data_IF_959752480707
#
_entry.id   IF_959752480707
#
_cell.length_a   1.000
_cell.length_b   1.000
_cell.length_c   1.000
_cell.angle_alpha   90.00
_cell.angle_beta   90.00
_cell.angle_gamma   90.00
#
_symmetry.space_group_name_H-M   'P 1'
#
loop_
_entity.id
_entity.type
_entity.pdbx_description
1 polymer ?
#
# COMPACT_ATOMS: atom_id res chain seq x y z
N UNK A 1 -24.20 8.48 24.41
CA UNK A 1 -23.34 7.09 24.08
C UNK A 1 -23.34 6.61 22.83
N UNK A 2 -23.95 6.72 22.02
CA UNK A 2 -24.07 6.12 20.40
C UNK A 2 -23.30 6.46 19.56
N UNK A 3 -23.01 7.95 20.14
CA UNK A 3 -22.06 9.23 18.74
C UNK A 3 -20.68 8.86 18.99
N UNK A 4 -19.84 8.07 20.09
CA UNK A 4 -18.65 7.60 19.80
C UNK A 4 -18.28 6.70 18.60
N UNK A 5 -18.79 5.79 18.37
CA UNK A 5 -18.40 5.03 16.97
C UNK A 5 -18.25 5.28 15.76
N UNK A 6 -19.47 6.19 15.43
CA UNK A 6 -19.08 6.55 13.70
C UNK A 6 -17.41 7.85 13.81
N UNK A 7 -16.86 7.82 14.75
CA UNK A 7 -15.83 9.34 14.90
C UNK A 7 -14.92 9.10 14.19
N UNK A 8 -14.86 8.38 13.26
CA UNK A 8 -13.00 8.01 12.79
C UNK A 8 -13.20 7.87 11.08
N UNK A 9 -13.94 7.39 9.90
CA UNK A 9 -13.58 7.58 9.14
C UNK A 9 -13.31 8.63 7.87
N UNK A 10 -14.33 9.39 8.56
CA UNK A 10 -14.87 10.68 7.77
C UNK A 10 -13.65 11.62 7.24
N UNK A 11 -12.65 12.08 8.30
CA UNK A 11 -11.46 12.63 7.92
C UNK A 11 -10.46 11.78 7.29
N UNK A 12 -10.49 10.18 7.45
CA UNK A 12 -9.17 9.76 6.89
C UNK A 12 -8.87 9.65 5.81
N UNK A 13 -7.96 9.42 4.40
CA UNK A 13 -7.40 9.66 3.38
C UNK A 13 -7.33 8.61 2.96
N UNK A 14 -8.23 7.95 2.36
CA UNK A 14 -7.59 6.27 1.79
C UNK A 14 -7.19 6.38 0.53
N UNK A 15 -5.82 5.74 0.73
CA UNK A 15 -5.16 5.71 -0.50
C UNK A 15 -4.77 4.45 -0.97
N UNK A 16 -5.25 4.08 -2.12
CA UNK A 16 -4.76 2.50 -2.70
C UNK A 16 -3.29 2.38 -2.95
N UNK A 17 -2.77 1.51 -2.88
CA UNK A 17 -1.90 1.04 -3.36
C UNK A 17 -1.81 -0.18 -4.50
N UNK A 18 -1.80 -0.07 -5.78
CA UNK A 18 -1.46 -0.71 -6.76
C UNK A 18 -0.92 -1.08 -7.32
N UNK A 19 -1.16 -2.59 -8.24
CA UNK A 19 -0.22 -3.17 -9.74
C UNK A 19 -0.66 -3.81 -10.30
N UNK A 20 -0.62 -3.42 -11.59
CA UNK A 20 -0.98 -4.63 -12.59
C UNK A 20 -0.79 -6.29 -12.32
N UNK A 21 0.23 -6.33 -11.94
CA UNK A 21 1.00 -8.03 -11.50
C UNK A 21 1.45 -7.94 -10.07
N UNK A 22 1.37 -9.61 -9.82
CA UNK A 22 2.40 -9.36 -8.71
C UNK A 22 3.91 -9.45 -8.69
N UNK A 23 4.92 -9.67 -7.38
CA UNK A 23 6.40 -8.88 -7.86
C UNK A 23 6.89 -7.71 -7.82
N UNK A 24 6.27 -7.19 -7.91
CA UNK A 24 6.81 -5.45 -8.15
C UNK A 24 6.91 -4.86 -7.12
N UNK A 25 6.66 -5.24 -6.44
CA UNK A 25 7.01 -5.08 -4.80
C UNK A 25 6.33 -3.76 -4.15
N UNK A 26 4.85 -3.47 -4.68
CA UNK A 26 3.96 -3.39 -4.48
C UNK A 26 3.32 -3.22 -2.53
N UNK A 27 3.64 -4.53 -1.69
CA UNK A 27 3.27 -4.53 -0.28
C UNK A 27 4.39 -3.65 -0.03
N UNK A 28 5.87 -4.23 -0.30
CA UNK A 28 6.70 -3.36 0.18
C UNK A 28 7.21 -2.16 0.37
N UNK A 29 6.14 -1.38 -0.86
CA UNK A 29 6.04 0.21 -1.39
C UNK A 29 5.26 0.17 -0.22
N UNK A 30 4.19 0.03 -0.13
CA UNK A 30 2.79 0.60 0.86
C UNK A 30 3.85 0.44 2.40
N UNK A 31 4.02 -0.66 2.59
CA UNK A 31 4.65 -0.56 3.92
C UNK A 31 5.55 0.30 4.52
N UNK A 32 6.94 1.00 3.14
CA UNK A 32 7.69 1.63 3.95
C UNK A 32 7.04 3.26 3.78
N UNK A 33 5.99 3.11 2.67
CA UNK A 33 5.20 3.95 2.40
C UNK A 33 4.86 5.24 3.79
N UNK A 34 4.02 3.83 4.19
CA UNK A 34 3.22 3.76 5.65
C UNK A 34 4.03 4.44 6.77
N UNK A 35 5.16 3.61 6.62
CA UNK A 35 6.27 4.69 8.03
C UNK A 35 6.91 5.94 7.92
N UNK A 36 7.18 5.88 6.49
CA UNK A 36 7.52 7.23 5.81
C UNK A 36 6.81 8.32 6.48
N UNK A 37 5.25 8.29 6.24
CA UNK A 37 4.27 8.86 6.59
C UNK A 37 3.96 9.29 7.73
N UNK A 38 3.79 8.75 8.45
CA UNK A 38 3.83 8.49 10.10
C UNK A 38 5.18 9.20 10.80
N UNK A 39 6.30 8.75 10.41
CA UNK A 39 7.57 9.54 10.85
C UNK A 39 7.45 11.32 10.37
N UNK A 40 6.75 11.58 9.01
CA UNK A 40 6.42 12.54 9.07
C UNK A 40 5.64 13.55 9.79
N UNK A 41 5.22 12.77 10.93
CA UNK A 41 3.94 13.85 11.73
C UNK A 41 2.26 13.40 11.94
N UNK A 42 2.32 12.64 10.15
CA UNK A 42 0.84 12.12 9.97
C UNK A 42 0.50 10.62 10.96
N UNK A 43 -0.67 10.95 11.46
CA UNK A 43 -1.60 9.90 12.26
C UNK A 43 -1.92 8.94 10.70
N UNK A 44 -1.28 7.58 11.03
CA UNK A 44 -1.08 6.45 9.15
C UNK A 44 -1.57 5.38 9.68
N UNK A 45 -2.64 4.94 8.88
CA UNK A 45 -3.23 3.84 8.77
C UNK A 45 -2.48 2.94 7.71
N UNK A 46 -2.06 1.41 8.18
CA UNK A 46 -2.03 0.80 6.61
C UNK A 46 -2.84 -0.71 6.84
N UNK A 47 -3.70 -0.73 5.68
CA UNK A 47 -4.54 -2.02 6.04
C UNK A 47 -4.13 -2.87 4.53
N UNK A 48 -3.76 -4.23 5.14
CA UNK A 48 -2.84 -5.38 4.10
C UNK A 48 -4.35 -6.10 4.12
N UNK A 49 -4.82 -5.65 2.57
CA UNK A 49 -6.00 -6.71 1.91
C UNK A 49 -5.67 -7.36 1.37
N UNK A 50 -4.50 -7.88 0.99
CA UNK A 50 -3.75 -8.70 -0.25
C UNK A 50 -4.11 -10.41 0.55
N UNK A 51 -5.43 -10.36 0.54
CA UNK A 51 -6.04 -12.51 0.28
C UNK A 51 -5.48 -13.43 -0.22
N UNK A 52 -4.38 -12.92 -0.95
CA UNK A 52 -3.78 -13.99 -1.59
C UNK A 52 -2.44 -14.40 -0.81
N UNK A 53 -1.73 -13.18 -0.63
CA UNK A 53 -0.80 -13.11 0.15
C UNK A 53 -0.11 -11.90 1.11
N UNK A 54 -1.16 -12.01 2.25
CA UNK A 54 -0.54 -10.71 3.27
C UNK A 54 0.61 -11.01 3.82
N UNK A 55 1.35 -9.85 3.27
CA UNK A 55 2.86 -10.24 3.86
C UNK A 55 3.18 -9.04 4.58
N UNK A 56 2.21 -7.99 4.98
CA UNK A 56 2.16 -7.02 6.10
C UNK A 56 2.75 -7.08 7.34
N UNK A 57 2.51 -8.33 7.97
CA UNK A 57 2.68 -8.81 9.36
C UNK A 57 4.00 -9.33 9.47
N UNK A 58 4.66 -10.12 8.55
CA UNK A 58 5.93 -10.44 8.16
C UNK A 58 6.83 -9.18 8.07
N UNK A 59 6.68 -8.20 7.18
CA UNK A 59 7.48 -7.22 6.92
C UNK A 59 7.86 -6.62 8.01
N UNK A 60 6.75 -6.24 9.15
CA UNK A 60 6.53 -5.43 10.42
C UNK A 60 7.15 -6.20 11.67
N UNK A 61 7.41 -7.80 11.10
CA UNK A 61 7.46 -8.44 12.73
C UNK A 61 6.51 -8.68 13.72
N UNK A 62 5.74 -8.89 12.89
CA UNK A 62 3.98 -8.65 14.01
C UNK A 62 3.35 -9.96 13.57
N UNK A 63 3.71 -11.09 12.89
CA UNK A 63 3.39 -12.22 12.59
C UNK A 63 2.30 -12.75 13.50
N UNK A 64 2.16 -12.93 14.82
CA UNK A 64 1.58 -13.95 15.86
C UNK A 64 0.77 -12.45 16.84
N UNK A 65 0.62 -11.45 16.16
CA UNK A 65 -0.51 -10.60 16.94
C UNK A 65 -1.81 -10.94 16.43
N UNK A 66 -2.58 -10.78 17.33
CA UNK A 66 -3.77 -11.20 17.80
C UNK A 66 -4.62 -9.71 17.94
N UNK A 67 -4.90 -9.02 16.96
CA UNK A 67 -5.89 -7.78 16.86
C UNK A 67 -7.00 -8.27 17.84
N UNK A 68 -6.51 -7.00 19.14
CA UNK A 68 -8.33 -7.42 19.72
C UNK A 68 -9.41 -7.34 19.38
N UNK A 69 -11.07 -8.00 19.68
CA UNK A 69 -12.13 -7.89 19.18
C UNK A 69 -12.99 -7.48 20.36
N UNK A 70 -13.44 -6.34 20.33
CA UNK A 70 -14.51 -5.86 21.15
C UNK A 70 -16.28 -6.12 20.62
N UNK A 71 -16.88 -6.82 21.36
CA UNK A 71 -18.11 -6.65 21.25
C UNK A 71 -18.96 -5.74 22.11
N UNK A 72 -19.28 -5.05 21.06
CA UNK A 72 -20.49 -3.50 21.09
C UNK A 72 -21.83 -4.09 21.40
N UNK A 73 -22.60 -4.70 21.73
CA UNK A 73 -23.94 -5.22 21.52
C UNK A 73 -24.01 -6.00 20.86
N UNK A 74 -24.71 -6.02 19.13
CA UNK A 74 -24.12 -6.73 18.08
C UNK A 74 -23.29 -6.68 17.08
N UNK A 75 -22.43 -5.12 17.25
CA UNK A 75 -21.06 -4.92 16.49
C UNK A 75 -20.12 -5.68 17.40
N UNK A 76 -19.23 -5.71 16.52
CA UNK A 76 -17.57 -6.07 16.51
C UNK A 76 -16.61 -5.08 16.23
N UNK A 77 -15.83 -4.46 17.00
CA UNK A 77 -15.15 -3.54 16.95
C UNK A 77 -13.61 -4.06 16.50
N UNK A 78 -12.71 -3.75 15.62
CA UNK A 78 -11.04 -4.63 15.66
C UNK A 78 -10.40 -3.70 16.30
N UNK A 79 -9.38 -3.58 16.96
CA UNK A 79 -8.34 -2.56 17.75
C UNK A 79 -7.41 -2.45 16.78
N UNK A 80 -6.51 -2.41 15.61
CA UNK A 80 -5.04 -2.37 14.84
C UNK A 80 -4.12 -2.91 15.86
N UNK A 81 -3.19 -3.32 15.20
CA UNK A 81 -1.79 -3.23 15.88
C UNK A 81 -1.01 -2.08 15.50
N UNK A 82 -0.19 -1.62 16.59
CA UNK A 82 0.50 -0.60 16.38
C UNK A 82 1.87 -0.79 16.46
N UNK A 83 2.65 -0.67 15.07
CA UNK A 83 4.04 -0.33 15.10
C UNK A 83 4.65 -0.02 14.40
N UNK A 84 5.45 0.69 14.16
CA UNK A 84 6.38 1.81 13.86
C UNK A 84 5.42 3.05 13.65
N UNK A 85 4.84 3.24 14.67
CA UNK A 85 3.57 4.27 14.80
C UNK A 85 2.38 4.39 13.58
N UNK A 86 2.50 3.28 13.05
CA UNK A 86 1.16 2.79 12.40
C UNK A 86 0.16 2.08 12.64
N UNK A 87 -0.54 2.40 12.37
CA UNK A 87 -1.91 1.34 12.74
C UNK A 87 -1.71 0.83 12.16
N UNK A 88 -1.90 -0.90 12.16
CA UNK A 88 -2.08 -1.94 10.93
C UNK A 88 -3.32 -2.84 11.61
N UNK A 89 -4.06 -3.11 10.08
CA UNK A 89 -4.82 -4.26 10.06
C UNK A 89 -4.51 -5.29 8.90
N UNK A 90 -4.20 -6.78 9.22
CA UNK A 90 -4.18 -7.30 8.03
C UNK A 90 -4.96 -8.70 8.10
N UNK A 91 -5.84 -9.05 6.66
CA UNK A 91 -6.87 -10.02 6.38
C UNK A 91 -5.69 -11.08 7.04
N UNK A 92 -4.45 -10.99 7.10
CA UNK A 92 -3.92 -12.46 7.87
C UNK A 92 -3.52 -12.79 9.00
N UNK A 93 -4.09 -11.61 9.67
CA UNK A 93 -4.53 -12.22 11.04
C UNK A 93 -5.50 -13.04 11.32
N UNK A 94 -6.50 -13.28 10.31
CA UNK A 94 -7.94 -13.90 10.66
C UNK A 94 -7.35 -14.76 9.57
N UNK A 95 -6.62 -14.94 8.68
CA UNK A 95 -6.50 -16.10 7.98
C UNK A 95 -5.54 -17.44 8.66
N UNK A 96 -5.63 -18.72 8.66
CA UNK A 96 -4.53 -20.12 9.44
C UNK A 96 -3.74 -19.87 7.97
N UNK A 97 -2.76 -19.67 8.51
CA UNK A 97 -1.45 -20.01 8.09
C UNK A 97 -1.19 -21.29 7.18
N UNK A 98 -2.35 -22.43 7.79
CA UNK A 98 -2.38 -23.91 7.17
C UNK A 98 -3.33 -24.51 6.82
N UNK A 99 -4.04 -23.54 6.30
CA UNK A 99 -5.57 -23.59 5.49
C UNK A 99 -5.36 -22.79 4.31
N UNK A 100 -5.28 -23.46 3.33
CA UNK A 100 -5.56 -23.12 2.00
C UNK A 100 -7.56 -22.33 1.47
N UNK A 101 -7.50 -21.29 2.17
CA UNK A 101 -9.19 -20.76 1.99
C UNK A 101 -9.17 -20.49 0.71
N UNK A 102 -10.43 -21.09 0.04
CA UNK A 102 -10.62 -21.06 -1.17
C UNK A 102 -11.63 -19.66 -1.03
N UNK A 103 -10.83 -18.23 -1.35
CA UNK A 103 -11.60 -16.69 -1.58
C UNK A 103 -12.45 -17.07 -2.93
N UNK A 104 -14.06 -16.83 -2.59
CA UNK A 104 -14.48 -16.29 -3.86
C UNK A 104 -14.66 -14.97 -3.82
N UNK A 105 -15.03 -14.39 -4.78
CA UNK A 105 -14.93 -12.62 -5.40
C UNK A 105 -15.55 -12.37 -4.13
N UNK A 106 -16.57 -12.49 -4.50
CA UNK A 106 -17.70 -11.52 -3.54
C UNK A 106 -17.45 -11.93 -1.39
N UNK A 107 -17.22 -13.46 -1.48
CA UNK A 107 -16.71 -13.52 -0.07
C UNK A 107 -15.18 -12.63 0.30
N UNK A 108 -14.23 -12.20 -0.94
CA UNK A 108 -13.05 -11.96 -0.42
C UNK A 108 -13.55 -10.07 -0.16
N UNK A 109 -14.17 -9.80 -1.53
CA UNK A 109 -14.63 -8.60 -1.17
C UNK A 109 -15.26 -7.86 0.38
N UNK A 110 -16.44 -8.81 0.68
CA UNK A 110 -16.65 -8.56 1.85
C UNK A 110 -15.88 -8.55 2.77
N UNK A 111 -15.04 -9.26 3.01
CA UNK A 111 -13.96 -9.61 4.31
C UNK A 111 -13.12 -8.12 4.33
N UNK A 112 -12.68 -8.21 2.92
CA UNK A 112 -12.04 -6.92 3.01
C UNK A 112 -12.50 -5.93 3.66
N UNK A 113 -13.88 -5.55 3.19
CA UNK A 113 -15.14 -4.47 3.77
C UNK A 113 -15.00 -4.40 5.37
N UNK A 114 -15.28 -6.07 5.88
CA UNK A 114 -15.62 -5.62 6.97
C UNK A 114 -14.21 -5.66 7.75
N UNK A 115 -13.43 -5.77 7.21
CA UNK A 115 -12.08 -5.13 7.64
C UNK A 115 -11.66 -3.91 7.79
N UNK A 116 -11.80 -3.28 6.78
CA UNK A 116 -11.74 -1.65 6.58
C UNK A 116 -12.74 -1.37 7.62
N UNK A 117 -14.08 -1.30 7.30
CA UNK A 117 -15.47 -0.80 8.38
C UNK A 117 -14.98 -1.43 9.91
N UNK A 118 -15.01 -2.41 10.21
CA UNK A 118 -15.14 -3.04 11.42
C UNK A 118 -14.05 -3.07 12.21
N UNK A 119 -12.60 -2.24 11.32
CA UNK A 119 -11.62 -1.68 12.60
C UNK A 119 -11.97 -0.24 13.29
N UNK A 120 -11.37 -0.11 14.59
CA UNK A 120 -11.59 0.75 15.28
C UNK A 120 -10.55 2.00 14.83
N UNK A 121 -10.59 2.84 13.65
CA UNK A 121 -9.55 3.76 13.06
C UNK A 121 -9.98 5.28 14.18
N UNK A 122 -9.18 5.53 15.11
CA UNK A 122 -9.32 6.70 16.09
C UNK A 122 -8.08 7.57 15.17
N UNK A 123 -8.73 8.41 14.66
CA UNK A 123 -7.59 10.17 14.53
C UNK A 123 -6.82 9.44 13.39
N UNK A 124 -7.16 9.08 12.62
CA UNK A 124 -6.09 8.72 11.17
C UNK A 124 -6.25 9.95 10.36
N UNK A 125 -4.69 10.48 9.35
CA UNK A 125 -4.90 11.62 8.37
C UNK A 125 -5.06 10.97 7.51
N UNK A 126 -4.38 9.66 7.01
CA UNK A 126 -3.81 8.86 6.07
C UNK A 126 -3.87 7.32 6.23
N UNK A 127 -4.41 6.64 5.41
CA UNK A 127 -5.07 5.60 5.28
C UNK A 127 -4.37 4.89 3.92
N UNK A 128 -3.03 4.10 4.11
CA UNK A 128 -2.42 3.15 2.72
C UNK A 128 -3.14 2.07 2.78
N UNK A 129 -3.65 1.50 1.75
CA UNK A 129 -4.34 0.43 1.36
C UNK A 129 -3.63 -0.53 0.68
N UNK A 130 -3.11 -1.57 1.10
CA UNK A 130 -1.92 -2.51 0.34
C UNK A 130 -3.50 -3.86 -0.39
N UNK A 131 -3.65 -3.52 -1.59
CA UNK A 131 -4.73 -4.55 -2.17
C UNK A 131 -3.97 -5.61 -3.11
N UNK A 132 -4.73 -7.11 -3.31
CA UNK A 132 -4.56 -7.93 -4.50
C UNK A 132 -3.78 -7.46 -5.74
N UNK A 133 -2.78 -7.82 -6.33
CA UNK A 133 -2.53 -7.53 -7.59
C UNK A 133 -3.59 -7.78 -8.65
N UNK A 134 -3.71 -7.03 -9.71
CA UNK A 134 -4.48 -7.25 -10.54
C UNK A 134 -5.73 -6.63 -11.17
N UNK A 135 -6.77 -6.83 -11.94
CA UNK A 135 -8.02 -5.95 -12.08
C UNK A 135 -9.23 -6.73 -12.03
N UNK A 136 -9.33 -7.64 -11.42
CA UNK A 136 -10.02 -8.39 -11.50
C UNK A 136 -11.49 -8.07 -10.83
N UNK A 137 -12.33 -8.88 -10.19
CA UNK A 137 -14.09 -8.56 -9.65
C UNK A 137 -14.03 -7.93 -8.04
N UNK A 138 -12.88 -8.48 -7.57
CA UNK A 138 -12.60 -8.58 -6.02
C UNK A 138 -12.09 -6.77 -6.04
N UNK A 139 -11.00 -6.51 -7.07
CA UNK A 139 -10.86 -4.91 -7.01
C UNK A 139 -11.56 -3.80 -7.11
N UNK A 140 -12.45 -4.41 -8.31
CA UNK A 140 -13.79 -3.27 -8.84
C UNK A 140 -14.75 -3.03 -7.57
N UNK A 141 -14.82 -4.39 -7.10
CA UNK A 141 -15.97 -4.57 -5.83
C UNK A 141 -15.64 -3.79 -4.52
N UNK A 142 -14.31 -3.69 -4.43
CA UNK A 142 -14.12 -2.81 -3.09
C UNK A 142 -13.85 -1.65 -3.35
N UNK A 143 -13.17 -1.17 -4.41
CA UNK A 143 -13.29 0.22 -4.94
C UNK A 143 -14.58 0.59 -4.68
N UNK A 144 -15.57 0.63 -5.52
CA UNK A 144 -17.00 0.46 -5.61
C UNK A 144 -17.39 0.80 -3.85
N UNK A 145 -16.92 0.04 -3.30
CA UNK A 145 -17.76 -0.04 -1.82
C UNK A 145 -16.89 0.98 -0.72
N UNK A 146 -15.79 1.02 -1.28
CA UNK A 146 -14.79 2.07 -0.18
C UNK A 146 -14.43 3.99 -1.06
N UNK A 147 -14.80 4.42 -0.16
CA UNK A 147 -14.57 6.29 -0.38
C UNK A 147 -13.34 6.52 -0.62
N UNK A 148 -12.58 6.00 -1.85
CA UNK A 148 -11.11 6.71 -2.17
C UNK A 148 -11.16 7.86 -2.48
N UNK A 149 -9.63 8.22 -1.82
CA UNK A 149 -9.29 9.50 -2.28
C UNK A 149 -8.21 9.27 -3.52
N UNK A 150 -7.57 8.30 -3.77
CA UNK A 150 -7.00 8.23 -4.94
C UNK A 150 -6.45 7.06 -5.00
N UNK A 151 -5.43 6.52 -6.37
CA UNK A 151 -4.56 5.60 -6.11
C UNK A 151 -3.18 6.04 -6.43
N UNK A 152 -2.42 4.96 -6.07
CA UNK A 152 -1.06 5.09 -6.32
C UNK A 152 -0.68 3.85 -7.23
N UNK A 153 0.29 3.83 -8.11
CA UNK A 153 0.24 2.35 -9.02
C UNK A 153 2.00 2.66 -9.43
N UNK A 154 1.95 1.18 -8.51
CA UNK A 154 3.80 0.53 -8.16
C UNK A 154 4.29 -0.20 -9.51
N UNK A 155 4.89 -0.11 -10.10
CA UNK A 155 5.64 -1.02 -11.79
C UNK A 155 6.78 -0.91 -10.86
N UNK A 156 7.84 -2.00 -12.01
CA UNK A 156 8.86 -1.92 -12.72
C UNK A 156 9.15 -1.09 -14.23
N UNK A 157 10.24 -0.86 -14.60
CA UNK A 157 10.67 -0.37 -15.74
C UNK A 157 10.53 -1.31 -16.57
N UNK A 158 10.56 -2.56 -16.58
CA UNK A 158 9.91 -3.19 -17.54
C UNK A 158 9.04 -2.90 -18.21
N UNK A 159 8.69 -3.43 -19.68
CA UNK A 159 7.50 -2.70 -20.80
C UNK A 159 6.65 -4.08 -19.69
N UNK A 160 7.12 -5.47 -20.35
CA UNK A 160 5.72 -6.25 -19.21
C UNK A 160 5.15 -5.55 -18.13
N UNK A 161 5.51 -5.20 -17.06
CA UNK A 161 5.23 -4.57 -15.76
C UNK A 161 4.53 -3.26 -15.96
N UNK A 162 4.70 -2.35 -16.86
CA UNK A 162 4.06 -1.34 -17.73
C UNK A 162 2.78 -1.76 -18.52
N UNK A 163 2.16 -2.67 -18.80
CA UNK A 163 1.32 -2.98 -19.72
C UNK A 163 0.37 -3.33 -19.30
N UNK A 164 0.43 -4.05 -17.64
CA UNK A 164 -0.50 -4.91 -16.95
C UNK A 164 -0.32 -3.63 -15.76
N UNK A 165 0.34 -2.56 -15.50
CA UNK A 165 0.38 -1.23 -14.25
C UNK A 165 -0.92 -0.47 -15.24
N UNK A 166 -0.46 -0.32 -16.82
CA UNK A 166 -1.71 0.12 -17.56
C UNK A 166 -2.86 -0.30 -17.37
N UNK A 167 -3.33 -1.36 -17.20
CA UNK A 167 -4.41 -1.76 -17.34
C UNK A 167 -5.45 -1.53 -15.61
N UNK A 168 -4.52 -1.63 -14.68
CA UNK A 168 -4.74 -1.03 -13.68
C UNK A 168 -5.08 0.32 -13.36
N UNK A 169 -4.49 1.32 -13.88
CA UNK A 169 -4.74 2.84 -13.80
C UNK A 169 -5.56 2.74 -14.34
N UNK A 170 -6.32 2.09 -15.79
CA UNK A 170 -7.15 2.25 -16.87
C UNK A 170 -8.21 1.75 -16.12
N UNK A 171 -8.46 0.33 -14.96
CA UNK A 171 -9.46 0.21 -14.20
C UNK A 171 -10.07 1.74 -13.47
N UNK A 172 -9.12 2.75 -12.39
CA UNK A 172 -8.99 3.41 -11.83
C UNK A 172 -9.80 4.40 -12.68
N UNK A 173 -9.82 4.81 -13.79
CA UNK A 173 -9.68 5.82 -14.94
C UNK A 173 -11.64 5.52 -15.50
N UNK A 174 -12.05 4.97 -15.08
CA UNK A 174 -13.18 4.22 -15.60
C UNK A 174 -14.13 5.40 -15.32
N UNK A 175 -15.14 5.24 -16.12
CA UNK A 175 -16.52 6.58 -15.48
C UNK A 175 -17.30 5.78 -13.93
N UNK A 176 -17.44 4.88 -14.49
CA UNK A 176 -18.03 3.73 -12.85
C UNK A 176 -17.28 4.09 -11.55
N UNK A 177 -15.66 4.49 -11.86
CA UNK A 177 -15.29 4.29 -10.60
C UNK A 177 -14.87 6.21 -10.51
N UNK A 178 -13.97 6.48 -11.46
CA UNK A 178 -13.41 8.06 -11.57
C UNK A 178 -12.92 8.05 -10.18
N UNK A 179 -11.70 6.73 -10.14
CA UNK A 179 -10.57 7.23 -8.97
C UNK A 179 -9.12 8.11 -9.47
N UNK A 180 -8.91 9.28 -9.04
CA UNK A 180 -7.97 9.65 -9.30
C UNK A 180 -6.09 8.90 -9.15
N UNK A 181 -5.62 9.08 -9.99
CA UNK A 181 -4.64 8.86 -10.02
C UNK A 181 -3.40 9.68 -9.39
N UNK A 182 -3.16 9.73 -8.22
CA UNK A 182 -2.34 10.63 -7.42
C UNK A 182 -0.73 10.45 -7.96
N UNK A 183 -0.04 9.28 -8.45
CA UNK A 183 1.03 9.40 -9.35
C UNK A 183 1.24 7.31 -9.18
N UNK A 184 2.79 7.89 -10.44
CA UNK A 184 3.35 5.95 -10.27
C UNK A 184 3.98 6.27 -9.39
N UNK A 185 4.56 5.10 -9.00
CA UNK A 185 5.65 5.07 -8.35
C UNK A 185 6.54 3.57 -9.17
N UNK A 186 7.98 4.26 -9.60
CA UNK A 186 8.77 3.24 -10.49
C UNK A 186 9.87 2.34 -9.96
N UNK A 187 9.52 1.14 -9.34
CA UNK A 187 10.43 0.44 -8.06
C UNK A 187 11.08 -0.60 -9.01
N UNK A 188 12.36 -0.64 -8.45
CA UNK A 188 13.49 -1.52 -8.74
C UNK A 188 13.83 -1.18 -9.84
N UNK A 189 14.09 0.70 -9.72
CA UNK A 189 14.43 1.52 -11.32
C UNK A 189 16.12 1.09 -11.59
N UNK A 190 16.88 1.02 -10.45
CA UNK A 190 18.49 0.83 -10.77
C UNK A 190 19.00 0.01 -9.75
N UNK A 191 19.68 -0.96 -10.33
CA UNK A 191 20.88 -1.73 -8.92
C UNK A 191 21.87 -0.48 -9.12
N UNK A 192 22.48 -0.08 -7.39
CA UNK A 192 24.11 0.33 -7.60
C UNK A 192 24.83 -0.69 -6.38
N UNK A 193 26.32 -0.79 -7.10
CA UNK A 193 27.15 -2.40 -6.64
C UNK A 193 27.50 -1.37 -5.44
N UNK A 194 27.81 -2.18 -3.81
CA UNK A 194 27.99 -1.53 -2.89
C UNK A 194 29.85 -0.65 -2.95
N UNK A 195 30.22 -1.90 -3.68
CA UNK A 195 31.86 -1.16 -4.16
C UNK A 195 31.83 0.13 -5.49
N UNK A 196 30.77 0.21 -5.77
CA UNK A 196 30.54 1.21 -6.96
C UNK A 196 29.54 2.21 -6.88
N UNK A 197 29.83 3.10 -5.75
CA UNK A 197 28.24 3.88 -5.23
C UNK A 197 28.18 4.91 -6.83
N UNK A 198 28.92 5.55 -7.42
CA UNK A 198 28.67 6.32 -8.69
C UNK A 198 27.80 5.88 -9.77
N UNK A 199 27.69 4.31 -9.68
CA UNK A 199 27.50 3.21 -10.61
C UNK A 199 25.92 2.91 -10.58
N UNK A 200 25.38 2.98 -11.70
CA UNK A 200 23.95 2.68 -11.77
C UNK A 200 23.56 1.84 -13.14
N UNK A 201 22.98 0.75 -12.71
CA UNK A 201 22.57 -0.54 -13.75
C UNK A 201 21.40 -0.93 -13.75
N UNK A 202 20.76 -0.44 -14.83
CA UNK A 202 19.15 0.05 -14.98
C UNK A 202 18.95 -1.85 -14.92
N UNK A 203 18.64 -2.48 -14.30
CA UNK A 203 18.86 -4.39 -14.98
C UNK A 203 17.32 -4.58 -15.68
N UNK A 204 16.27 -3.54 -15.40
CA UNK A 204 15.10 -4.00 -15.81
C UNK A 204 14.40 -2.87 -16.99
N UNK A 205 15.61 -1.71 -17.21
CA UNK A 205 15.16 -0.54 -18.47
C UNK A 205 15.45 0.39 -17.71
N UNK A 206 14.73 1.64 -18.34
CA UNK A 206 15.12 3.05 -17.62
C UNK A 206 13.58 3.87 -17.79
N UNK A 207 13.05 4.67 -17.02
CA UNK A 207 12.17 6.18 -17.76
C UNK A 207 10.31 5.01 -17.95
N UNK A 208 10.35 3.65 -17.68
CA UNK A 208 9.27 3.09 -17.80
C UNK A 208 8.16 3.98 -17.07
N UNK A 209 8.56 4.24 -15.64
CA UNK A 209 7.27 5.25 -14.83
C UNK A 209 7.01 6.73 -15.52
N UNK A 210 8.30 7.29 -15.87
CA UNK A 210 7.99 8.77 -16.46
C UNK A 210 7.13 8.45 -17.73
N UNK A 211 7.29 7.60 -18.60
CA UNK A 211 6.89 7.31 -19.64
C UNK A 211 4.77 6.85 -19.28
N UNK A 212 4.68 6.27 -18.41
CA UNK A 212 3.27 6.22 -17.96
C UNK A 212 2.82 6.96 -16.88
N UNK A 213 3.61 7.65 -16.33
CA UNK A 213 3.16 9.00 -15.97
C UNK A 213 2.73 10.30 -16.63
N UNK A 214 2.93 10.09 -17.57
CA UNK A 214 3.07 11.00 -18.61
C UNK A 214 1.16 10.96 -19.41
N UNK A 215 1.57 9.06 -19.49
CA UNK A 215 0.25 9.16 -20.29
C UNK A 215 -1.08 8.84 -19.78
N UNK A 216 -0.81 9.05 -18.28
CA UNK A 216 -1.93 9.05 -18.03
C UNK A 216 -2.32 10.58 -16.56
N UNK A 217 -1.64 11.33 -17.35
CA UNK A 217 -1.97 13.02 -17.26
C UNK A 217 -1.28 12.93 -15.43
N UNK A 218 -0.31 12.09 -14.93
CA UNK A 218 -0.16 12.26 -13.64
C UNK A 218 1.52 12.11 -13.04
N UNK A 219 1.68 12.14 -11.81
CA UNK A 219 3.15 12.38 -11.43
C UNK A 219 3.87 11.42 -11.21
N UNK A 220 5.01 11.30 -11.55
CA UNK A 220 5.92 10.05 -11.41
C UNK A 220 6.46 10.60 -9.90
N UNK A 221 5.76 10.23 -9.10
CA UNK A 221 6.18 10.27 -6.83
C UNK A 221 7.89 10.17 -7.10
N UNK A 222 8.49 9.05 -7.48
CA UNK A 222 9.51 8.64 -7.53
C UNK A 222 10.09 7.59 -7.89
N UNK A 223 11.23 7.05 -7.87
CA UNK A 223 11.95 5.66 -8.52
C UNK A 223 12.48 5.39 -7.34
N UNK A 224 12.72 3.95 -6.69
CA UNK A 224 12.84 3.41 -5.52
C UNK A 224 14.22 2.16 -6.45
N UNK A 225 15.27 2.38 -5.87
CA UNK A 225 16.14 1.76 -6.23
C UNK A 225 15.90 0.14 -5.75
N UNK A 226 16.79 -0.83 -6.27
CA UNK A 226 16.95 -2.33 -6.10
C UNK A 226 17.86 -2.34 -4.56
N UNK A 227 17.75 -2.67 -3.48
CA UNK A 227 18.48 -2.46 -2.42
C UNK A 227 18.20 -4.18 -1.95
N UNK A 228 19.77 -4.61 -1.46
CA UNK A 228 19.66 -5.74 -0.54
C UNK A 228 19.09 -5.88 0.87
N UNK A 229 19.46 -4.60 1.22
CA UNK A 229 18.91 -4.68 2.64
C UNK A 229 17.63 -4.60 3.02
N UNK A 230 16.47 -3.80 1.86
CA UNK A 230 15.27 -4.04 1.73
C UNK A 230 14.70 -5.12 1.94
N UNK A 231 15.07 -6.31 1.05
CA UNK A 231 14.58 -7.45 1.57
C UNK A 231 14.72 -8.53 2.91
N UNK A 232 16.17 -7.91 3.41
CA UNK A 232 16.87 -8.65 4.34
C UNK A 232 16.05 -7.73 6.17
N UNK A 233 16.04 -6.26 5.81
CA UNK A 233 14.51 -5.96 6.77
C UNK A 233 13.40 -6.62 6.60
N UNK A 234 12.35 -6.73 5.70
CA UNK A 234 11.51 -7.17 5.55
C UNK A 234 11.71 -9.21 6.22
N UNK A 235 12.10 -9.65 5.87
CA UNK A 235 12.45 -10.83 6.42
C UNK A 235 12.83 -11.08 7.95
N UNK A 236 13.24 -9.78 8.51
CA UNK A 236 14.02 -9.41 9.92
C UNK A 236 12.89 -8.88 10.73
N UNK A 237 11.40 -8.14 10.12
CA UNK A 237 10.74 -7.70 10.37
C UNK A 237 10.54 -6.15 10.60
N UNK A 238 11.84 -5.54 10.08
CA UNK A 238 12.11 -4.08 10.13
C UNK A 238 11.91 -3.50 9.37
N UNK A 239 12.17 -2.12 9.39
CA UNK A 239 12.13 -1.16 8.02
C UNK A 239 12.84 -1.00 7.60
N UNK A 240 12.71 0.28 6.42
CA UNK A 240 14.01 0.72 5.68
C UNK A 240 14.65 1.37 7.03
N UNK A 241 14.24 1.96 7.59
CA UNK A 241 14.21 2.93 8.73
C UNK A 241 15.51 2.56 9.74
N UNK A 242 15.58 1.12 9.55
CA UNK A 242 16.31 0.76 10.91
C UNK A 242 17.84 0.53 9.56
N UNK A 243 17.98 0.30 8.39
CA UNK A 243 18.90 0.03 7.98
C UNK A 243 20.34 1.65 8.05
N UNK A 244 21.28 1.23 7.36
CA UNK A 244 22.17 2.37 6.65
C UNK A 244 22.23 2.62 5.55
N UNK A 245 21.04 2.54 5.05
CA UNK A 245 21.01 2.72 3.32
C UNK A 245 20.37 3.96 3.54
N UNK A 246 20.89 5.27 2.95
CA UNK A 246 20.25 6.65 3.45
C UNK A 246 19.54 6.98 1.93
N UNK A 247 20.21 6.29 0.36
CA UNK A 247 19.33 6.25 -0.94
C UNK A 247 18.31 6.17 -0.76
N UNK A 248 17.64 5.00 0.18
CA UNK A 248 16.30 4.40 0.25
C UNK A 248 15.51 5.02 0.74
N UNK A 249 15.68 5.56 1.89
CA UNK A 249 15.12 6.11 2.61
C UNK A 249 14.63 7.54 2.10
N UNK A 250 15.55 8.03 1.52
CA UNK A 250 15.49 9.75 0.93
C UNK A 250 14.59 9.71 -0.77
N UNK A 251 14.66 8.28 -0.87
CA UNK A 251 13.66 7.86 -1.92
C UNK A 251 12.17 7.94 -1.47
N UNK A 252 12.01 7.47 -0.71
CA UNK A 252 10.86 7.09 0.21
C UNK A 252 10.15 8.45 0.67
N UNK A 253 10.96 9.30 1.32
CA UNK A 253 10.84 10.47 1.73
C UNK A 253 10.49 11.32 1.09
N UNK A 254 11.09 11.85 -0.32
CA UNK A 254 10.37 12.41 -1.39
C UNK A 254 9.39 11.99 -2.26
N UNK A 255 9.37 10.46 -2.20
CA UNK A 255 7.67 10.01 -2.83
C UNK A 255 6.71 10.19 -1.83
N UNK A 256 6.98 9.69 -0.52
CA UNK A 256 5.86 10.59 -0.12
C UNK A 256 5.44 12.22 0.25
N UNK A 257 6.87 13.30 0.43
CA UNK A 257 6.28 14.11 0.38
C UNK A 257 5.59 14.49 -1.03
N UNK A 258 6.15 14.17 -2.29
CA UNK A 258 5.62 14.40 -4.03
C UNK A 258 3.90 13.88 -3.08
N UNK A 259 3.37 12.51 -3.07
CA UNK A 259 2.22 12.20 -2.60
C UNK A 259 1.48 13.30 -1.73
N UNK A 260 1.92 13.72 -0.70
CA UNK A 260 1.29 14.44 0.28
C UNK A 260 0.66 15.48 -0.25
N UNK A 261 1.96 16.58 -1.22
CA UNK A 261 1.71 17.64 -1.91
C UNK A 261 0.24 17.19 -2.97
N UNK A 262 0.53 16.42 -3.78
CA UNK A 262 -0.62 16.09 -5.05
C UNK A 262 -2.04 15.82 -4.47
N UNK A 263 -2.02 14.84 -3.15
CA UNK A 263 -3.31 15.06 -2.63
C UNK A 263 -4.07 16.30 -2.59
N UNK A 264 -3.42 17.29 -1.49
CA UNK A 264 -3.40 18.40 -1.31
C UNK A 264 -4.23 19.53 -2.41
N UNK A 265 -3.89 18.99 -3.96
CA UNK A 265 -4.36 19.38 -5.05
C UNK A 265 -5.27 19.31 -5.34
N UNK A 266 -5.49 18.00 -5.71
CA UNK A 266 -6.75 17.01 -6.28
C UNK A 266 -7.78 16.62 -4.71
N UNK A 267 -7.71 17.34 -3.55
CA UNK A 267 -8.41 18.00 -2.63
C UNK A 267 -9.42 19.11 -2.52
#
# INVERSE_FOLDING_TARGET
>A
TTEIYTLSLHDALPIFVASGKGGVGKSTVAANLAVTIARSGYKTALVDADIYGPSIPRMYGIEDANPEIIKFGEKESIFPVEKYGVKVISIGFFVDRKQSLIWRGPMAANAIKQLYENTFWEDIDYMIIDFPPGTGDIQLTTIQDLNLKGAVIVTTPQEISLNDARKAASMFTTKDLEVPILGIIENMSWFTPVNHPEEKYYLFGKGGGHKMAKEFNTWLLGQVPLVMEVGEAAEKGLTIFNQKNTCIIDAFEKIAGTLLSNIEKVS
#
